data_IF_628218768898
#
_entry.id   IF_628218768898
#
_cell.length_a   1.000
_cell.length_b   1.000
_cell.length_c   1.000
_cell.angle_alpha   90.00
_cell.angle_beta   90.00
_cell.angle_gamma   90.00
#
_symmetry.space_group_name_H-M   'P 1'
#
loop_
_entity.id
_entity.type
_entity.pdbx_description
1 polymer ?
#
# COMPACT_ATOMS: atom_id res chain seq x y z
N UNK A 1 -20.94 -7.69 -9.26
CA UNK A 1 -20.68 -6.76 -8.04
C UNK A 1 -21.57 -6.79 -6.78
N UNK A 2 -21.44 -7.17 -5.91
CA UNK A 2 -23.02 -7.37 -4.84
C UNK A 2 -22.30 -5.89 -4.46
N UNK A 3 -23.39 -4.77 -3.32
CA UNK A 3 -23.76 -4.04 -2.75
C UNK A 3 -22.55 -4.22 -1.86
N UNK A 4 -22.36 -5.75 -1.13
CA UNK A 4 -21.60 -5.42 0.11
C UNK A 4 -20.10 -5.37 -0.36
N UNK A 5 -19.84 -5.81 -1.44
CA UNK A 5 -18.43 -6.27 -2.24
C UNK A 5 -18.26 -4.52 -2.20
N UNK A 6 -18.89 -3.67 -2.68
CA UNK A 6 -18.75 -2.75 -3.03
C UNK A 6 -18.14 -1.65 -2.11
N UNK A 7 -19.36 -1.82 -0.74
CA UNK A 7 -19.21 -0.76 0.51
C UNK A 7 -17.46 -1.42 0.91
N UNK A 8 -17.16 -2.77 0.96
CA UNK A 8 -15.82 -3.30 1.55
C UNK A 8 -14.90 -2.89 1.05
N UNK A 9 -15.32 -2.61 -0.70
CA UNK A 9 -13.95 -2.11 -1.22
C UNK A 9 -13.52 -0.79 -1.11
N UNK A 10 -14.65 -0.15 -1.00
CA UNK A 10 -14.78 1.42 -0.80
C UNK A 10 -13.74 1.59 0.70
N UNK A 11 -14.95 1.07 1.67
CA UNK A 11 -13.71 1.33 2.93
C UNK A 11 -12.41 1.08 2.87
N UNK A 12 -12.32 -0.21 2.57
CA UNK A 12 -10.62 -0.88 2.74
C UNK A 12 -10.05 -0.01 2.03
N UNK A 13 -10.27 0.83 0.56
CA UNK A 13 -9.63 1.23 -0.48
C UNK A 13 -9.01 2.92 0.38
N UNK A 14 -10.28 3.44 0.97
CA UNK A 14 -10.20 4.82 1.80
C UNK A 14 -9.37 4.31 3.38
N UNK A 15 -9.66 3.42 4.45
CA UNK A 15 -8.41 3.32 4.88
C UNK A 15 -6.87 3.10 4.59
N UNK A 16 -6.78 2.50 3.30
CA UNK A 16 -5.55 2.16 2.85
C UNK A 16 -4.45 3.42 2.06
N UNK A 17 -5.76 4.65 1.54
CA UNK A 17 -5.28 5.78 1.18
C UNK A 17 -4.67 6.75 2.05
N UNK A 18 -5.99 6.78 3.56
CA UNK A 18 -5.61 7.42 4.74
C UNK A 18 -4.08 6.82 5.43
N UNK A 19 -3.89 5.52 5.30
CA UNK A 19 -2.63 5.05 5.62
C UNK A 19 -1.19 5.48 4.98
N UNK A 20 -1.56 5.61 3.63
CA UNK A 20 -0.51 6.20 2.40
C UNK A 20 -0.37 7.69 2.78
N UNK A 21 -0.80 8.17 2.83
CA UNK A 21 -0.98 9.72 3.71
C UNK A 21 0.13 9.79 4.73
N UNK A 22 -0.58 9.57 6.20
CA UNK A 22 -0.42 8.89 6.97
C UNK A 22 1.25 8.30 7.00
N UNK A 23 1.55 7.48 6.36
CA UNK A 23 3.45 6.93 6.01
C UNK A 23 4.30 8.17 5.29
N UNK A 24 3.25 7.91 3.74
CA UNK A 24 4.53 8.81 3.25
C UNK A 24 4.49 10.27 2.95
N UNK A 25 3.11 11.12 3.45
CA UNK A 25 3.22 12.39 3.93
C UNK A 25 3.70 12.92 5.16
N UNK A 26 3.33 11.66 6.22
CA UNK A 26 3.27 13.06 7.55
C UNK A 26 4.89 11.63 8.36
N UNK A 27 4.87 11.29 7.23
CA UNK A 27 6.16 10.50 8.00
C UNK A 27 5.93 9.67 9.10
N UNK A 28 4.65 8.82 8.94
CA UNK A 28 4.42 8.37 10.09
C UNK A 28 4.97 6.89 10.43
N UNK A 29 5.95 6.58 10.67
CA UNK A 29 6.94 5.01 10.35
C UNK A 29 5.93 4.04 11.37
N UNK A 30 5.32 4.58 12.36
CA UNK A 30 4.92 3.73 13.33
C UNK A 30 3.45 2.95 13.09
N UNK A 31 3.34 2.77 11.88
CA UNK A 31 1.82 2.13 11.10
C UNK A 31 2.74 1.21 10.63
N UNK A 32 4.10 0.92 10.22
CA UNK A 32 4.94 -0.17 9.77
C UNK A 32 4.92 -0.80 11.17
N UNK A 33 4.86 -2.32 10.69
CA UNK A 33 5.62 -3.08 11.87
C UNK A 33 6.60 -2.66 12.02
N UNK A 34 7.22 -2.68 12.78
CA UNK A 34 8.78 -2.52 13.73
C UNK A 34 9.85 -3.07 13.15
N UNK A 35 9.51 -4.31 12.92
CA UNK A 35 10.71 -5.01 11.86
C UNK A 35 10.95 -4.96 10.80
N UNK A 36 10.26 -4.16 9.55
CA UNK A 36 10.07 -3.75 8.55
C UNK A 36 11.27 -2.06 8.09
N UNK A 37 11.54 -1.57 9.57
CA UNK A 37 12.47 -0.37 9.37
C UNK A 37 13.33 -0.52 10.73
N UNK A 38 13.50 -1.63 11.38
CA UNK A 38 14.80 -1.36 12.72
C UNK A 38 15.53 -1.53 12.58
N UNK A 39 16.08 -1.68 11.31
CA UNK A 39 17.68 -1.62 10.86
C UNK A 39 17.82 -0.35 9.72
N UNK A 40 16.96 0.17 9.23
CA UNK A 40 16.42 1.56 8.61
C UNK A 40 17.55 2.87 9.45
N UNK A 41 18.58 3.20 8.82
CA UNK A 41 19.48 4.26 8.99
C UNK A 41 18.72 5.50 9.18
N UNK A 42 18.66 6.37 10.44
CA UNK A 42 17.78 7.52 10.40
C UNK A 42 17.37 8.41 9.53
N UNK A 43 18.85 8.62 8.45
CA UNK A 43 18.80 9.66 7.98
C UNK A 43 18.12 9.72 6.62
N UNK A 44 17.64 7.47 6.58
CA UNK A 44 16.86 7.87 5.39
C UNK A 44 15.70 7.35 5.70
N UNK A 45 15.16 8.05 7.02
CA UNK A 45 13.48 7.43 7.21
C UNK A 45 12.47 8.54 6.52
N UNK A 46 13.15 9.91 5.98
CA UNK A 46 12.17 10.57 5.04
C UNK A 46 11.65 10.09 4.00
N UNK A 47 12.99 9.52 3.15
CA UNK A 47 13.21 9.25 1.91
C UNK A 47 12.57 7.78 1.50
N UNK A 48 12.79 6.96 2.98
CA UNK A 48 11.76 5.55 2.91
C UNK A 48 10.30 5.15 3.30
N UNK A 49 9.74 6.59 3.97
CA UNK A 49 8.44 6.57 4.38
C UNK A 49 7.53 7.53 3.11
N UNK A 50 8.53 8.49 2.48
CA UNK A 50 8.00 8.71 1.10
C UNK A 50 7.29 7.32 0.41
N UNK A 51 8.55 6.49 -0.44
CA UNK A 51 8.82 5.38 -0.72
C UNK A 51 7.40 4.83 -0.43
N UNK A 52 7.27 4.09 0.56
CA UNK A 52 6.21 3.16 1.44
C UNK A 52 5.22 3.73 0.86
N UNK A 53 5.10 5.19 1.52
CA UNK A 53 3.52 5.32 0.61
C UNK A 53 2.96 5.81 -0.57
N UNK A 54 4.19 5.40 -1.07
CA UNK A 54 3.61 5.80 -2.77
C UNK A 54 3.45 4.37 -3.04
N UNK A 55 3.93 2.83 -2.65
CA UNK A 55 3.54 1.90 -2.81
C UNK A 55 2.08 1.44 -2.68
N UNK A 56 1.74 2.07 -1.15
CA UNK A 56 0.47 1.76 -0.76
C UNK A 56 -0.37 2.86 -0.97
N UNK A 57 -0.10 3.91 -1.36
CA UNK A 57 -1.32 4.92 -2.50
C UNK A 57 -1.27 3.90 -3.57
N UNK A 58 -0.55 2.92 -4.31
CA UNK A 58 -0.46 2.36 -5.55
C UNK A 58 -1.43 1.44 -5.21
N UNK A 59 -1.45 0.34 -4.40
CA UNK A 59 -2.38 -0.60 -3.77
C UNK A 59 -4.05 -0.10 -3.54
N UNK A 60 -3.92 1.27 -2.65
CA UNK A 60 -5.00 1.90 -2.22
C UNK A 60 -6.05 1.91 -4.09
N UNK A 61 -5.37 2.93 -4.27
CA UNK A 61 -5.68 2.89 -6.10
C UNK A 61 -6.50 1.90 -6.07
N UNK A 62 -5.50 0.64 -6.40
CA UNK A 62 -5.96 -0.64 -7.23
C UNK A 62 -7.21 -0.95 -6.70
N UNK A 63 -7.15 -0.93 -5.39
CA UNK A 63 -8.79 -1.45 -4.40
C UNK A 63 -9.73 -0.36 -4.75
N UNK A 64 -9.64 1.33 -4.87
CA UNK A 64 -10.42 1.67 -5.48
C UNK A 64 -11.26 1.88 -6.71
N UNK A 65 -10.14 1.84 -7.67
CA UNK A 65 -10.72 1.32 -9.18
C UNK A 65 -10.96 0.15 -9.26
N UNK A 66 -10.73 -1.01 -8.76
CA UNK A 66 -11.86 -1.52 -8.89
C UNK A 66 -13.47 -1.69 -8.95
N UNK A 67 -13.90 -1.40 -7.93
CA UNK A 67 -15.62 -1.61 -8.20
C UNK A 67 -15.99 -0.28 -9.29
N UNK A 68 -15.15 0.87 -9.40
CA UNK A 68 -15.54 2.07 -10.47
C UNK A 68 -15.31 1.45 -11.95
N UNK A 69 -14.39 0.78 -12.24
CA UNK A 69 -14.48 -0.15 -13.32
C UNK A 69 -15.10 -0.95 -13.50
N UNK A 70 -15.61 -2.09 -12.30
CA UNK A 70 -16.82 -3.12 -12.81
C UNK A 70 -17.94 -2.64 -12.50
N UNK A 71 -18.78 -0.87 -11.94
CA UNK A 71 -19.49 -0.26 -11.84
C UNK A 71 -20.12 0.18 -13.36
N UNK A 72 -18.88 0.37 -14.15
CA UNK A 72 -19.31 1.13 -15.56
C UNK A 72 -19.26 0.35 -16.98
N UNK A 73 -18.52 -1.00 -16.52
CA UNK A 73 -18.09 -1.61 -17.63
C UNK A 73 -19.12 -2.93 -17.45
N UNK A 74 -19.71 -3.02 -16.51
CA UNK A 74 -20.94 -4.35 -16.07
C UNK A 74 -20.09 -5.27 -16.39
N UNK A 75 -18.81 -5.52 -16.15
CA UNK A 75 -17.76 -6.66 -16.17
C UNK A 75 -16.67 -7.03 -14.95
N UNK A 76 -15.91 -8.11 -14.76
CA UNK A 76 -14.80 -8.30 -13.76
C UNK A 76 -14.03 -7.56 -14.33
N UNK A 77 -13.58 -6.83 -15.07
CA UNK A 77 -12.32 -6.20 -15.79
C UNK A 77 -11.85 -5.29 -14.68
N UNK A 78 -11.89 -4.71 -14.01
CA UNK A 78 -12.00 -4.09 -12.28
C UNK A 78 -10.72 -4.96 -11.60
N UNK A 79 -11.34 -6.32 -11.58
CA UNK A 79 -10.91 -7.11 -10.72
C UNK A 79 -9.07 -6.89 -11.01
N UNK A 80 -9.14 -7.95 -12.67
CA UNK A 80 -7.99 -7.61 -13.28
C UNK A 80 -6.96 -6.36 -12.90
N UNK A 81 -7.68 -5.49 -13.39
CA UNK A 81 -7.09 -4.07 -13.70
C UNK A 81 -6.72 -3.73 -11.90
N UNK A 82 -7.37 -3.79 -11.26
CA UNK A 82 -6.82 -3.65 -9.42
C UNK A 82 -6.28 -4.57 -9.47
N UNK A 83 -5.77 -5.96 -9.31
CA UNK A 83 -5.01 -6.64 -9.10
C UNK A 83 -3.53 -6.16 -9.42
N UNK A 84 -3.53 -6.23 -11.02
CA UNK A 84 -1.98 -5.80 -11.20
C UNK A 84 -1.80 -4.42 -10.36
N UNK A 85 -2.28 -3.61 -10.31
CA UNK A 85 -2.17 -2.28 -9.58
C UNK A 85 -1.56 -2.84 -7.88
N UNK A 86 -2.23 -4.17 -7.11
CA UNK A 86 -2.11 -4.33 -6.04
C UNK A 86 -0.90 -4.76 -5.92
N UNK A 87 -0.65 -5.62 -7.12
CA UNK A 87 0.34 -6.64 -7.06
C UNK A 87 1.42 -5.80 -7.31
N UNK A 88 1.79 -4.85 -8.32
CA UNK A 88 3.27 -3.68 -8.54
C UNK A 88 3.34 -3.14 -7.02
N UNK A 89 2.24 -2.64 -6.34
CA UNK A 89 2.35 -1.94 -5.45
C UNK A 89 3.27 -3.03 -3.91
N UNK A 90 2.75 -3.66 -3.98
CA UNK A 90 3.30 -4.55 -3.03
C UNK A 90 4.54 -5.25 -3.47
N UNK A 91 5.08 -5.78 -4.26
CA UNK A 91 6.48 -5.63 -4.86
C UNK A 91 7.35 -4.56 -4.52
N UNK A 92 6.70 -3.12 -5.08
CA UNK A 92 7.29 -2.06 -4.62
C UNK A 92 7.76 -1.77 -2.92
N UNK A 93 6.93 -2.19 -2.22
CA UNK A 93 6.98 -2.24 -0.95
C UNK A 93 7.68 -3.27 -0.78
N UNK A 94 7.95 -4.45 -1.04
CA UNK A 94 8.98 -5.08 -0.73
C UNK A 94 9.87 -5.04 -0.85
N UNK A 95 10.27 -4.08 -2.07
CA UNK A 95 11.71 -3.89 -2.46
C UNK A 95 12.43 -2.77 -1.81
N UNK A 96 11.72 -1.88 -1.43
CA UNK A 96 11.81 -0.68 -0.26
C UNK A 96 12.53 -1.32 0.97
N UNK A 97 11.54 -1.74 1.61
CA UNK A 97 11.88 -2.24 2.76
C UNK A 97 13.27 -3.49 2.63
N UNK A 98 12.84 -4.24 1.84
CA UNK A 98 14.57 -5.11 1.77
C UNK A 98 16.32 -3.78 1.05
N UNK A 99 15.76 -3.03 0.27
CA UNK A 99 16.38 -2.06 0.24
C UNK A 99 17.29 -1.02 1.06
N UNK A 100 16.44 -1.08 2.49
CA UNK A 100 16.65 -0.04 2.98
C UNK A 100 16.92 -1.07 4.63
N UNK A 101 16.27 -1.46 4.75
CA UNK A 101 16.38 -2.38 6.45
C UNK A 101 16.99 -3.96 5.82
N UNK A 102 17.22 -3.90 4.98
CA UNK A 102 18.64 -5.31 4.47
C UNK A 102 17.38 -6.24 4.28
N UNK A 103 16.62 -6.77 5.58
CA UNK A 103 15.67 -7.66 4.73
C UNK A 103 13.96 -7.54 5.27
N UNK A 104 13.40 -8.25 5.12
CA UNK A 104 11.77 -8.28 5.00
C UNK A 104 11.87 -8.30 6.39
N UNK A 105 12.24 -8.83 6.97
CA UNK A 105 11.90 -9.59 8.85
C UNK A 105 13.08 -9.29 8.98
N UNK A 106 13.53 -8.25 10.30
CA UNK A 106 14.31 -7.71 11.12
C UNK A 106 14.21 -7.35 12.33
N UNK A 107 14.88 -8.43 13.34
CA UNK A 107 14.97 -8.19 14.72
C UNK A 107 15.54 -7.09 15.34
N UNK A 108 15.41 -6.72 16.35
CA UNK A 108 16.28 -5.97 17.40
C UNK A 108 17.49 -6.72 17.38
N UNK A 109 18.81 -6.61 17.55
CA UNK A 109 19.65 -7.42 18.55
C UNK A 109 20.04 -7.07 20.12
#
# INVERSE_FOLDING_TARGET
>A
MELEELIVEIVIGLFLLFTSYQIGIKENITLLHGYHYTQLDPKDKKVFTKKIGIGTLLVSIGILVMPIINLISHSELGYYIGLILIVVGVFYIIFIIVKYNGKLISFKK
#
